data_IF_345933405448
#
_entry.id   IF_345933405448
#
_cell.length_a   1.000
_cell.length_b   1.000
_cell.length_c   1.000
_cell.angle_alpha   90.00
_cell.angle_beta   90.00
_cell.angle_gamma   90.00
#
_symmetry.space_group_name_H-M   'P 1'
#
loop_
_entity.id
_entity.type
_entity.pdbx_description
1 polymer ?
#
# COMPACT_ATOMS: atom_id res chain seq x y z
N UNK A 1 13.69 -32.14 -26.10
CA UNK A 1 13.19 -32.47 -24.70
C UNK A 1 13.17 -31.08 -23.98
N UNK A 2 11.37 -30.61 -23.91
CA UNK A 2 11.08 -29.08 -23.35
C UNK A 2 11.11 -29.54 -21.89
N UNK A 3 11.94 -29.25 -20.93
CA UNK A 3 12.17 -28.98 -19.48
C UNK A 3 11.41 -27.68 -19.00
N UNK A 4 10.24 -28.79 -17.98
CA UNK A 4 9.11 -27.66 -17.98
C UNK A 4 9.50 -27.22 -16.38
N UNK A 5 9.70 -25.84 -16.46
CA UNK A 5 9.83 -25.94 -14.58
C UNK A 5 8.69 -25.55 -14.07
N UNK A 6 8.58 -25.78 -12.73
CA UNK A 6 7.69 -26.46 -11.85
C UNK A 6 7.85 -24.95 -11.45
N UNK A 7 7.36 -23.61 -11.37
CA UNK A 7 7.10 -22.68 -10.34
C UNK A 7 6.57 -22.60 -9.40
N UNK A 8 7.26 -22.91 -8.13
CA UNK A 8 6.32 -22.82 -6.41
C UNK A 8 6.42 -21.69 -6.16
N UNK A 9 4.88 -20.84 -6.45
CA UNK A 9 4.71 -19.68 -6.34
C UNK A 9 4.51 -19.91 -4.46
N UNK A 10 5.75 -18.78 -3.81
CA UNK A 10 6.33 -18.27 -2.90
C UNK A 10 4.95 -17.09 -1.91
N UNK A 11 4.19 -17.87 -0.90
CA UNK A 11 3.39 -17.07 -0.16
C UNK A 11 3.94 -15.81 0.31
N UNK A 12 4.10 -14.49 -0.11
CA UNK A 12 4.56 -13.67 0.85
C UNK A 12 3.10 -12.83 2.14
N UNK A 13 3.79 -12.51 3.30
CA UNK A 13 2.49 -12.10 4.63
C UNK A 13 2.98 -10.75 4.99
N UNK A 14 2.69 -10.37 4.91
CA UNK A 14 2.40 -8.48 5.77
C UNK A 14 1.87 -8.76 7.21
N UNK A 15 2.64 -8.52 7.90
CA UNK A 15 2.45 -7.52 9.45
C UNK A 15 2.03 -6.44 10.17
N UNK A 16 1.17 -6.70 11.56
CA UNK A 16 0.76 -5.48 11.90
C UNK A 16 0.77 -5.69 13.12
N UNK A 17 1.16 -4.74 14.13
CA UNK A 17 0.77 -4.68 15.20
C UNK A 17 0.12 -2.85 15.62
N UNK A 18 -1.20 -3.54 16.92
CA UNK A 18 -1.95 -2.48 17.32
C UNK A 18 -1.61 -2.49 18.66
N UNK A 19 -1.53 -1.33 19.20
CA UNK A 19 -1.32 -1.65 20.81
C UNK A 19 -2.67 -0.03 21.29
N UNK A 20 -3.38 -0.54 22.20
CA UNK A 20 -4.60 0.17 22.23
C UNK A 20 -4.70 0.20 24.44
N UNK A 21 -5.10 1.17 25.01
CA UNK A 21 -5.39 1.28 26.34
C UNK A 21 -6.05 0.67 26.98
N UNK A 22 -7.25 0.74 25.88
CA UNK A 22 -8.65 -0.54 26.81
C UNK A 22 -8.75 -1.47 25.27
N UNK A 23 -9.44 -2.46 25.91
CA UNK A 23 -9.96 -3.75 25.34
C UNK A 23 -10.95 -3.48 24.15
N UNK A 24 -12.40 -2.01 24.43
CA UNK A 24 -13.18 -1.91 23.64
C UNK A 24 -12.86 -1.28 22.53
N UNK A 25 -11.67 -0.19 22.29
CA UNK A 25 -10.90 0.27 21.16
C UNK A 25 -10.17 -0.87 20.59
N UNK A 26 -9.45 -1.68 21.35
CA UNK A 26 -8.85 -3.05 20.44
C UNK A 26 -10.10 -3.71 19.45
N UNK A 27 -11.37 -4.13 20.08
CA UNK A 27 -12.20 -4.73 19.65
C UNK A 27 -12.28 -3.83 17.88
N UNK A 28 -12.88 -2.95 18.67
CA UNK A 28 -13.20 -1.92 17.21
C UNK A 28 -12.31 -2.07 16.18
N UNK A 29 -11.18 -1.61 16.54
CA UNK A 29 -10.06 -2.09 15.42
C UNK A 29 -9.68 -2.85 14.53
N UNK A 30 -9.69 -4.12 15.69
CA UNK A 30 -9.39 -5.70 15.11
C UNK A 30 -10.78 -5.50 14.16
N UNK A 31 -12.06 -5.45 14.23
CA UNK A 31 -13.32 -5.22 13.72
C UNK A 31 -12.92 -5.12 12.07
N UNK A 32 -12.76 -3.71 11.97
CA UNK A 32 -12.30 -2.85 10.94
C UNK A 32 -10.73 -3.08 10.42
N UNK A 33 -9.90 -4.09 10.80
CA UNK A 33 -9.10 -4.68 10.08
C UNK A 33 -9.45 -5.67 9.65
N UNK A 34 -10.27 -6.31 10.22
CA UNK A 34 -10.96 -7.81 9.66
C UNK A 34 -11.75 -7.80 8.39
N UNK A 35 -12.12 -6.37 8.38
CA UNK A 35 -13.27 -5.86 6.89
C UNK A 35 -11.64 -5.88 6.17
N UNK A 36 -10.95 -5.81 5.82
CA UNK A 36 -9.25 -5.33 5.22
C UNK A 36 -8.61 -6.64 5.14
N UNK A 37 -8.94 -7.84 5.92
CA UNK A 37 -8.37 -9.02 5.62
C UNK A 37 -7.07 -9.31 6.25
N UNK A 38 -6.81 -8.57 7.31
CA UNK A 38 -6.10 -9.09 8.15
C UNK A 38 -6.82 -9.95 9.61
N UNK A 39 -5.65 -10.96 10.04
CA UNK A 39 -5.99 -11.69 10.39
C UNK A 39 -5.82 -11.69 11.39
N UNK A 40 -6.22 -11.90 13.10
CA UNK A 40 -5.67 -11.81 14.28
C UNK A 40 -4.63 -12.80 14.66
N UNK A 41 -3.41 -12.62 15.05
CA UNK A 41 -2.41 -14.28 15.43
C UNK A 41 -1.96 -14.13 16.99
N UNK A 42 -2.41 -13.29 17.79
CA UNK A 42 -1.99 -13.31 19.00
C UNK A 42 -2.20 -11.52 19.60
N UNK A 43 -3.38 -11.90 20.98
CA UNK A 43 -3.22 -10.63 21.62
C UNK A 43 -2.99 -10.93 22.72
N UNK A 44 -2.60 -9.95 23.61
CA UNK A 44 -2.01 -9.88 25.02
C UNK A 44 -2.25 -8.61 25.53
N UNK A 45 -2.02 -8.45 27.35
CA UNK A 45 -2.28 -7.16 27.87
C UNK A 45 -1.04 -7.31 28.60
N UNK A 46 -0.34 -5.87 28.53
CA UNK A 46 0.69 -5.76 29.55
C UNK A 46 0.43 -4.96 30.43
N UNK A 47 1.46 -4.58 31.06
CA UNK A 47 1.28 -3.49 31.90
C UNK A 47 2.46 -2.49 31.64
N UNK A 48 2.59 -1.44 31.45
CA UNK A 48 3.76 -0.25 30.87
C UNK A 48 3.80 0.03 31.95
N UNK A 49 5.40 1.00 32.03
CA UNK A 49 5.71 1.30 33.34
C UNK A 49 5.08 2.30 33.89
N UNK A 50 4.27 3.12 33.24
CA UNK A 50 3.40 4.19 34.37
C UNK A 50 2.24 3.46 35.04
N UNK A 51 2.53 2.25 35.06
CA UNK A 51 1.12 1.29 35.80
C UNK A 51 -0.18 1.42 34.87
N UNK A 52 -0.25 2.12 33.79
CA UNK A 52 -1.40 1.99 32.71
C UNK A 52 -1.47 0.21 31.80
N UNK A 53 -2.36 0.05 31.91
CA UNK A 53 -2.70 -1.65 31.27
C UNK A 53 -3.35 -1.18 29.94
N UNK A 54 -2.18 -1.88 29.03
CA UNK A 54 -2.25 -1.72 27.77
C UNK A 54 -2.68 -2.83 26.79
N UNK A 55 -3.11 -3.56 26.23
CA UNK A 55 -3.60 -4.63 25.10
C UNK A 55 -2.65 -4.13 23.75
N UNK A 56 -2.27 -5.35 23.50
CA UNK A 56 -1.47 -5.34 22.12
C UNK A 56 -1.80 -6.58 21.08
N UNK A 57 -2.54 -5.92 20.55
CA UNK A 57 -2.15 -7.26 19.12
C UNK A 57 -1.63 -7.34 17.92
N UNK A 58 -1.31 -8.56 17.27
CA UNK A 58 -0.05 -8.99 15.86
C UNK A 58 -1.17 -9.56 14.85
N UNK A 59 -1.48 -9.15 14.19
CA UNK A 59 -2.19 -9.36 12.79
C UNK A 59 -1.56 -9.90 11.54
N UNK A 60 -1.47 -10.55 10.86
CA UNK A 60 -0.98 -10.84 9.38
C UNK A 60 -2.16 -10.90 8.66
N UNK A 61 -1.52 -10.77 7.28
CA UNK A 61 -2.42 -10.54 6.24
C UNK A 61 -1.37 -11.47 5.01
N UNK A 62 -1.93 -12.45 4.06
CA UNK A 62 -1.66 -12.21 2.80
C UNK A 62 -1.21 -11.35 1.78
N UNK A 63 0.20 -11.00 1.44
CA UNK A 63 0.31 -9.80 0.81
C UNK A 63 0.19 -9.90 -0.74
N UNK A 64 -0.90 -8.57 -0.99
CA UNK A 64 -1.45 -8.49 -2.09
C UNK A 64 -0.68 -7.62 -2.73
N UNK A 65 0.08 -7.73 -3.68
CA UNK A 65 0.68 -6.62 -4.97
C UNK A 65 -0.36 -5.40 -4.67
N UNK A 66 -0.62 -4.31 -4.25
CA UNK A 66 -1.18 -3.19 -4.29
C UNK A 66 -0.71 -2.51 -5.80
N UNK A 67 -1.87 -3.14 -6.66
CA UNK A 67 -1.61 -2.14 -8.12
C UNK A 67 -0.83 -0.62 -7.20
N UNK A 68 -0.12 0.34 -7.42
CA UNK A 68 0.21 1.12 -6.90
C UNK A 68 -0.86 2.37 -6.79
N UNK A 69 -1.59 2.70 -5.75
CA UNK A 69 -2.70 3.46 -5.62
C UNK A 69 -2.17 4.89 -6.44
N UNK A 70 -3.07 5.37 -7.58
CA UNK A 70 -2.98 6.47 -9.10
C UNK A 70 -2.92 8.03 -6.99
N UNK A 71 -1.95 8.37 -7.33
CA UNK A 71 -1.84 9.19 -6.58
C UNK A 71 -3.43 10.44 -6.15
N UNK A 72 -3.67 10.38 -4.62
CA UNK A 72 -5.11 10.84 -4.65
C UNK A 72 -4.73 12.57 -5.20
N UNK A 73 -5.44 13.17 -6.01
CA UNK A 73 -6.09 14.11 -6.39
C UNK A 73 -6.50 14.82 -5.78
N UNK A 74 -6.08 15.77 -4.69
CA UNK A 74 -7.06 16.71 -3.81
C UNK A 74 -8.11 17.26 -4.14
N UNK A 75 -9.38 16.95 -4.03
CA UNK A 75 -10.63 17.14 -4.35
C UNK A 75 -10.35 18.91 -3.45
N UNK A 76 -10.44 19.91 -3.88
CA UNK A 76 -10.46 21.09 -3.62
C UNK A 76 -11.47 22.06 -4.93
N UNK A 77 -13.05 22.05 -4.23
CA UNK A 77 -13.27 23.39 -4.69
C UNK A 77 -14.47 23.51 -6.52
N UNK A 78 -15.61 23.60 -5.64
CA UNK A 78 -16.75 23.94 -6.57
C UNK A 78 -16.59 25.11 -7.17
N UNK A 79 -16.73 25.38 -8.36
CA UNK A 79 -16.94 26.51 -9.07
C UNK A 79 -18.20 26.23 -10.35
N UNK A 80 -19.22 27.11 -10.67
CA UNK A 80 -20.42 26.80 -11.35
C UNK A 80 -19.70 26.92 -13.01
N UNK A 81 -21.03 26.42 -14.14
CA UNK A 81 -21.51 26.50 -15.53
C UNK A 81 -20.89 26.16 -16.42
N UNK A 82 -21.34 25.80 -17.92
CA UNK A 82 -21.96 24.99 -18.50
C UNK A 82 -22.01 26.19 -19.65
N UNK A 83 -22.11 25.69 -20.93
CA UNK A 83 -21.44 24.50 -22.05
C UNK A 83 -20.90 24.83 -23.07
N UNK A 84 -20.03 24.26 -23.81
CA UNK A 84 -19.43 24.24 -25.19
C UNK A 84 -18.87 25.11 -25.81
N UNK A 85 -18.12 25.29 -27.59
CA UNK A 85 -17.05 23.72 -28.05
C UNK A 85 -16.38 24.43 -28.69
N UNK A 86 -14.89 24.50 -28.64
CA UNK A 86 -13.66 24.88 -29.71
C UNK A 86 -12.98 23.82 -29.74
N UNK A 87 -12.26 23.01 -31.41
CA UNK A 87 -11.55 22.08 -31.37
C UNK A 87 -9.90 22.54 -31.14
N UNK A 88 -9.03 22.29 -32.36
CA UNK A 88 -7.89 21.04 -31.20
C UNK A 88 -6.65 21.86 -31.34
N UNK A 89 -5.73 21.53 -30.11
CA UNK A 89 -4.47 21.86 -29.95
C UNK A 89 -3.48 20.78 -29.86
N UNK A 90 -2.80 20.00 -31.06
CA UNK A 90 -1.66 18.90 -31.34
C UNK A 90 -0.54 19.49 -30.77
N UNK A 91 -0.29 18.79 -29.69
CA UNK A 91 1.12 19.04 -28.93
C UNK A 91 1.43 17.42 -28.64
N UNK A 92 1.88 17.05 -29.35
CA UNK A 92 3.27 15.93 -29.82
C UNK A 92 4.19 15.75 -28.02
N UNK A 93 3.69 14.16 -28.25
CA UNK A 93 3.88 13.71 -27.05
C UNK A 93 5.66 13.19 -27.18
N UNK A 94 6.36 14.42 -26.51
CA UNK A 94 7.93 14.42 -26.25
C UNK A 94 8.63 13.29 -25.74
N UNK A 95 8.36 11.89 -26.41
CA UNK A 95 8.80 11.18 -25.92
C UNK A 95 10.22 10.86 -24.86
N UNK A 96 10.39 9.84 -24.33
CA UNK A 96 11.61 9.81 -23.75
C UNK A 96 12.80 9.83 -24.69
N UNK A 97 13.75 10.86 -24.88
CA UNK A 97 14.68 10.13 -25.63
C UNK A 97 15.78 9.62 -25.19
N UNK A 98 16.12 8.38 -25.80
CA UNK A 98 16.95 7.33 -25.22
C UNK A 98 18.55 7.43 -26.43
N UNK A 99 19.00 8.41 -26.92
CA UNK A 99 19.72 8.61 -27.82
C UNK A 99 20.55 9.54 -27.24
N UNK A 100 21.97 8.93 -26.32
CA UNK A 100 22.53 9.53 -25.52
C UNK A 100 23.60 9.34 -24.53
N UNK A 101 23.21 8.40 -23.64
CA UNK A 101 23.95 7.46 -22.54
C UNK A 101 24.71 6.42 -23.09
N UNK A 102 25.52 6.33 -23.38
CA UNK A 102 26.67 5.74 -23.84
C UNK A 102 27.63 5.46 -22.46
N UNK A 103 27.09 4.44 -21.44
CA UNK A 103 28.43 4.41 -20.19
C UNK A 103 29.46 3.80 -20.36
N UNK A 104 30.68 4.06 -20.58
CA UNK A 104 31.80 3.91 -20.87
C UNK A 104 32.32 3.55 -19.81
N UNK A 105 32.56 2.30 -19.15
CA UNK A 105 33.22 2.09 -18.11
C UNK A 105 34.33 1.63 -18.07
N UNK A 106 35.70 2.51 -18.08
CA UNK A 106 36.92 2.67 -18.23
C UNK A 106 37.54 1.36 -17.04
N UNK A 107 37.96 0.15 -18.00
CA UNK A 107 39.05 -0.74 -17.23
C UNK A 107 40.55 -0.08 -17.25
N UNK A 108 41.08 -0.88 -16.30
CA UNK A 108 42.48 0.30 -15.65
C UNK A 108 43.71 0.40 -16.96
#
# INVERSE_FOLDING_TARGET
MTKTATIHAMQKWEYEFLTKKTEAYLVKELNELGQHGWELVAAGQCKERGGDTAWTAFLKRPYVPHAAKPAAEKVGEKTTESPAPSAPSDSTSRGFDLEGDEFSIKEE
#
